data_IF_709492401844
#
_entry.id   IF_709492401844
#
_cell.length_a   1.000
_cell.length_b   1.000
_cell.length_c   1.000
_cell.angle_alpha   90.00
_cell.angle_beta   90.00
_cell.angle_gamma   90.00
#
_symmetry.space_group_name_H-M   'P 1'
#
loop_
_entity.id
_entity.type
_entity.pdbx_description
1 polymer ?
#
# COMPACT_ATOMS: atom_id res chain seq x y z
N UNK A 1 -5.00 -14.02 12.61
CA UNK A 1 -5.34 -13.24 11.76
C UNK A 1 -5.30 -11.88 12.22
N UNK A 2 -5.10 -10.69 11.85
CA UNK A 2 -4.79 -9.82 12.93
C UNK A 2 -6.06 -8.92 12.08
N UNK A 3 -5.77 -8.74 10.68
CA UNK A 3 -6.52 -7.79 9.55
C UNK A 3 -8.30 -8.00 9.59
N UNK A 4 -8.95 -7.21 9.95
CA UNK A 4 -10.70 -7.67 9.68
C UNK A 4 -10.69 -7.87 7.97
N UNK A 5 -11.99 -8.59 7.75
CA UNK A 5 -12.50 -8.58 6.24
C UNK A 5 -12.75 -7.31 5.71
N UNK A 6 -12.14 -6.77 5.14
CA UNK A 6 -12.81 -5.37 4.09
C UNK A 6 -11.84 -4.21 5.05
N UNK A 7 -10.86 -4.62 6.17
CA UNK A 7 -9.82 -3.94 6.41
C UNK A 7 -8.58 -3.54 4.75
N UNK A 8 -8.17 -2.39 5.96
CA UNK A 8 -7.09 -1.83 4.81
C UNK A 8 -6.04 -1.96 5.24
N UNK A 9 -5.00 -2.61 4.43
CA UNK A 9 -3.36 -2.42 5.04
C UNK A 9 -2.99 -1.45 3.73
N UNK A 10 -2.10 -0.07 4.73
CA UNK A 10 -1.14 0.76 4.16
C UNK A 10 0.25 0.84 4.37
N UNK A 11 0.86 0.46 3.32
CA UNK A 11 2.76 -0.02 3.35
C UNK A 11 3.29 1.55 2.77
N UNK A 12 3.80 1.94 3.50
CA UNK A 12 4.61 3.70 3.25
C UNK A 12 5.81 3.30 3.74
N UNK A 13 6.68 3.67 2.63
CA UNK A 13 8.45 3.61 2.07
C UNK A 13 8.53 4.87 1.71
N UNK A 14 10.12 5.19 2.05
CA UNK A 14 10.87 6.27 1.36
C UNK A 14 12.02 4.84 0.24
N UNK A 15 11.83 4.18 -0.04
CA UNK A 15 12.53 3.07 -0.52
C UNK A 15 11.97 2.21 -1.95
N UNK A 16 11.76 2.61 -3.26
CA UNK A 16 11.16 2.40 -4.05
C UNK A 16 11.04 1.16 -4.37
N UNK A 17 12.32 0.29 -4.60
CA UNK A 17 12.75 -0.71 -5.03
C UNK A 17 11.71 -1.63 -4.16
N UNK A 18 11.86 -1.77 -2.63
CA UNK A 18 11.02 -2.35 -1.57
C UNK A 18 10.19 -2.28 -1.48
N UNK A 19 9.56 -1.25 -1.99
CA UNK A 19 7.86 -1.38 -2.65
C UNK A 19 7.22 -1.83 -3.46
N UNK A 20 8.27 -1.52 -4.30
CA UNK A 20 8.13 -2.54 -6.08
C UNK A 20 7.93 -4.21 -5.41
N UNK A 21 8.91 -5.05 -4.47
CA UNK A 21 9.12 -5.94 -3.90
C UNK A 21 7.85 -6.52 -3.01
N UNK A 22 7.22 -5.62 -1.95
CA UNK A 22 6.47 -5.75 -1.40
C UNK A 22 5.31 -5.68 -2.22
N UNK A 23 4.74 -5.34 -3.54
CA UNK A 23 3.69 -5.14 -4.26
C UNK A 23 3.81 -6.14 -4.94
N UNK A 24 4.80 -6.46 -5.42
CA UNK A 24 4.88 -8.24 -6.76
C UNK A 24 4.36 -9.44 -4.98
N UNK A 25 4.95 -9.42 -4.18
CA UNK A 25 4.51 -10.59 -3.10
C UNK A 25 3.17 -10.17 -2.64
N UNK A 26 2.42 -9.07 -2.59
CA UNK A 26 1.22 -8.65 -2.10
C UNK A 26 0.28 -9.47 -3.88
N UNK A 27 0.50 -9.12 -4.79
CA UNK A 27 0.10 -9.49 -6.02
C UNK A 27 0.17 -11.39 -6.18
N UNK A 28 1.14 -12.10 -5.60
CA UNK A 28 1.35 -13.01 -6.02
C UNK A 28 0.33 -14.07 -4.79
N UNK A 29 0.17 -13.45 -3.88
CA UNK A 29 -0.68 -14.25 -2.61
C UNK A 29 -2.12 -14.01 -3.50
N UNK A 30 -2.80 -13.00 -4.56
CA UNK A 30 -3.90 -12.97 -5.56
C UNK A 30 -3.70 -14.44 -6.36
N UNK A 31 -2.59 -15.18 -6.44
CA UNK A 31 -2.36 -16.38 -7.56
C UNK A 31 -2.78 -17.59 -6.35
N UNK A 32 -4.68 -18.14 -6.82
CA UNK A 32 -4.15 -19.60 -7.13
C UNK A 32 -5.58 -20.05 -6.58
N UNK A 33 -6.61 -19.16 -5.91
CA UNK A 33 -7.70 -19.70 -5.37
C UNK A 33 -8.76 -18.34 -4.76
N UNK A 34 -7.82 -17.40 -3.76
CA UNK A 34 -8.48 -16.43 -3.07
C UNK A 34 -7.35 -15.10 -3.31
N UNK A 35 -8.39 -14.46 -3.52
CA UNK A 35 -8.10 -12.57 -3.28
C UNK A 35 -7.51 -12.16 -1.97
N UNK A 36 -6.82 -12.44 -1.30
CA UNK A 36 -6.48 -11.81 -0.18
C UNK A 36 -6.18 -10.67 0.08
N UNK A 37 -5.83 -9.93 -0.69
CA UNK A 37 -5.65 -8.37 -0.77
C UNK A 37 -6.24 -7.93 -2.96
N UNK A 38 -6.83 -6.65 -2.64
CA UNK A 38 -7.36 -6.24 -3.91
C UNK A 38 -7.21 -4.65 -3.81
N UNK A 39 -6.52 -4.05 -4.94
CA UNK A 39 -6.36 -3.08 -5.08
C UNK A 39 -7.10 -1.45 -4.22
N UNK A 40 -7.03 -0.60 -3.37
CA UNK A 40 -8.19 0.38 -3.30
C UNK A 40 -8.16 1.43 -4.89
N UNK A 41 -9.00 1.18 -5.37
CA UNK A 41 -9.42 2.28 -6.16
C UNK A 41 -9.39 3.74 -5.86
N UNK A 42 -8.16 4.33 -6.52
CA UNK A 42 -7.80 5.83 -5.96
C UNK A 42 -8.27 6.71 -7.42
N UNK A 43 -8.92 7.73 -6.77
CA UNK A 43 -9.47 8.84 -8.42
C UNK A 43 -8.42 9.32 -8.96
N UNK A 44 -7.02 9.54 -8.54
CA UNK A 44 -5.89 11.04 -8.94
C UNK A 44 -4.66 9.78 -8.53
N UNK A 45 -3.36 9.81 -9.50
CA UNK A 45 -2.33 9.75 -9.58
C UNK A 45 -1.49 8.97 -10.58
N UNK A 46 -0.25 9.18 -10.53
CA UNK A 46 0.72 7.77 -11.55
C UNK A 46 0.78 7.12 -10.93
N UNK A 47 0.18 5.39 -11.21
CA UNK A 47 0.84 4.41 -10.34
C UNK A 47 1.95 3.43 -11.47
N UNK A 48 2.68 2.92 -10.35
CA UNK A 48 3.63 2.05 -11.52
C UNK A 48 2.99 0.23 -11.07
N UNK A 49 2.08 -0.59 -12.21
CA UNK A 49 1.48 -1.89 -11.38
C UNK A 49 2.42 -2.94 -11.64
N UNK A 50 2.33 -3.52 -10.18
CA UNK A 50 3.45 -4.89 -9.93
C UNK A 50 2.28 -5.79 -9.68
N UNK A 51 2.89 -7.04 -10.32
CA UNK A 51 1.64 -7.60 -10.26
C UNK A 51 -0.18 -7.50 -9.68
N UNK A 52 -0.37 -6.76 -10.70
CA UNK A 52 -1.68 -5.81 -10.16
C UNK A 52 -1.73 -5.40 -9.26
N UNK A 53 -0.96 -4.90 -8.47
CA UNK A 53 -0.93 -4.10 -7.26
C UNK A 53 -0.28 -2.92 -7.32
N UNK A 54 -1.19 -1.86 -7.35
CA UNK A 54 -0.63 -0.60 -7.87
C UNK A 54 0.34 0.07 -6.71
N UNK A 55 1.81 1.31 -7.31
CA UNK A 55 2.74 1.47 -6.31
C UNK A 55 2.77 2.76 -6.32
N UNK A 56 2.42 3.97 -6.08
CA UNK A 56 2.00 5.47 -5.60
C UNK A 56 3.01 5.99 -5.03
N UNK A 57 3.25 7.35 -5.81
CA UNK A 57 4.15 8.36 -5.76
C UNK A 57 3.80 9.53 -4.56
N UNK A 58 3.95 9.74 -3.07
CA UNK A 58 3.59 10.34 -2.70
C UNK A 58 2.97 9.65 -1.48
N UNK A 59 2.05 10.63 -0.61
CA UNK A 59 1.92 10.12 0.65
C UNK A 59 0.68 10.12 0.83
N UNK A 60 0.46 8.82 1.70
CA UNK A 60 -1.39 8.20 1.44
C UNK A 60 -2.33 9.31 2.05
N UNK A 61 -3.34 9.44 1.72
CA UNK A 61 -4.45 10.09 2.24
C UNK A 61 -5.50 9.62 3.48
N UNK A 62 -5.81 10.64 4.24
CA UNK A 62 -6.87 10.41 5.09
C UNK A 62 -7.97 9.01 4.65
N UNK A 63 -8.37 8.80 3.16
CA UNK A 63 -9.08 7.52 2.68
C UNK A 63 -7.71 6.70 2.96
N UNK A 64 -6.78 6.30 3.40
CA UNK A 64 -5.95 5.25 2.77
C UNK A 64 -6.19 4.51 4.55
N UNK A 65 -6.37 5.46 5.49
CA UNK A 65 -6.27 5.32 6.52
C UNK A 65 -4.97 5.70 7.17
N UNK A 66 -4.33 7.16 6.47
CA UNK A 66 -2.88 8.11 6.98
C UNK A 66 -3.54 8.89 7.95
N UNK A 67 -3.66 8.49 8.98
CA UNK A 67 -3.51 10.06 9.86
C UNK A 67 -2.40 10.52 10.33
N UNK A 68 -2.15 11.81 9.72
CA UNK A 68 -1.18 12.66 9.80
C UNK A 68 -0.51 12.63 10.97
N UNK A 69 -1.08 12.71 12.05
CA UNK A 69 -1.10 13.15 14.10
C UNK A 69 -0.34 12.16 14.40
N UNK A 70 0.04 10.68 13.67
CA UNK A 70 1.58 9.92 14.28
C UNK A 70 2.60 10.54 13.43
N UNK A 71 3.52 11.29 14.46
CA UNK A 71 4.98 11.63 13.92
C UNK A 71 5.59 10.50 13.86
N UNK A 72 5.51 9.70 12.74
CA UNK A 72 6.73 8.58 12.85
C UNK A 72 8.12 9.11 13.10
N UNK A 73 8.61 8.15 13.34
CA UNK A 73 10.48 8.15 13.48
C UNK A 73 11.00 8.56 12.25
N UNK A 74 9.88 8.48 10.74
CA UNK A 74 10.78 8.42 9.66
C UNK A 74 10.17 10.24 9.47
N UNK A 75 9.93 10.90 10.38
CA UNK A 75 8.59 12.38 10.00
C UNK A 75 9.63 13.34 10.45
N UNK A 76 10.83 12.80 11.61
CA UNK A 76 11.73 13.69 12.13
C UNK A 76 12.91 13.85 11.42
N UNK A 77 13.26 12.92 10.28
CA UNK A 77 14.47 13.17 9.24
C UNK A 77 13.98 14.35 8.28
N UNK A 78 12.40 13.99 7.63
CA UNK A 78 12.12 15.31 6.64
C UNK A 78 11.73 16.42 7.21
N UNK A 79 11.91 16.69 8.26
CA UNK A 79 12.21 18.18 8.92
C UNK A 79 13.19 18.97 8.74
N UNK A 80 14.25 18.06 8.42
CA UNK A 80 15.77 18.67 7.76
C UNK A 80 15.89 18.74 6.32
N UNK A 81 14.93 18.87 5.51
CA UNK A 81 15.14 19.19 3.94
C UNK A 81 15.63 18.19 2.90
N UNK A 82 15.33 16.74 3.69
CA UNK A 82 16.20 15.62 2.27
C UNK A 82 14.69 15.34 1.90
N UNK A 83 14.13 15.73 1.11
CA UNK A 83 12.77 15.44 0.16
C UNK A 83 13.59 14.00 -0.68
N UNK A 84 13.24 12.79 0.16
CA UNK A 84 12.87 11.69 -0.47
C UNK A 84 11.83 11.48 -0.96
N UNK A 85 11.73 10.71 -1.74
CA UNK A 85 10.71 10.45 -2.72
C UNK A 85 9.64 9.34 -1.70
N UNK A 86 8.51 9.55 -2.04
CA UNK A 86 7.88 8.45 -1.25
C UNK A 86 7.02 7.44 -2.12
N UNK A 87 6.84 6.36 -1.59
CA UNK A 87 6.13 5.13 -2.15
C UNK A 87 4.66 4.85 -1.18
N UNK A 88 3.94 4.53 -1.81
CA UNK A 88 3.34 4.00 -0.77
C UNK A 88 2.23 2.44 -1.55
N UNK A 89 1.54 1.44 -1.08
CA UNK A 89 0.57 0.38 -1.59
C UNK A 89 -0.40 0.40 -0.52
N UNK A 90 -1.91 0.81 -0.87
CA UNK A 90 -3.32 0.15 -0.30
C UNK A 90 -3.97 -0.14 -0.77
N UNK A 91 -4.27 -1.57 0.05
CA UNK A 91 -5.47 -2.68 -0.06
C UNK A 91 -5.81 -2.82 0.75
N UNK A 92 -7.06 -3.43 -0.02
CA UNK A 92 -8.46 -3.93 0.82
C UNK A 92 -7.91 -5.37 1.00
N UNK A 93 -8.11 -5.83 2.51
CA UNK A 93 -8.36 -7.40 2.57
C UNK A 93 -9.76 -8.23 2.12
N UNK A 94 -9.77 -8.75 1.23
CA UNK A 94 -10.87 -9.30 1.09
C UNK A 94 -11.20 -10.48 1.23
N UNK A 95 -12.55 -10.93 1.47
CA UNK A 95 -13.20 -12.00 1.92
C UNK A 95 -11.81 -13.27 1.83
N UNK A 96 -12.04 -14.50 2.08
CA UNK A 96 -11.35 -16.03 1.25
C UNK A 96 -12.60 -16.19 0.35
N UNK A 97 -12.40 -15.68 -1.01
CA UNK A 97 -13.93 -16.17 -1.66
C UNK A 97 -13.14 -17.39 -2.68
N UNK A 98 -13.76 -18.28 -3.14
CA UNK A 98 -13.03 -19.36 -3.89
C UNK A 98 -13.80 -18.81 -5.29
N UNK A 99 -12.77 -18.55 -6.22
CA UNK A 99 -13.07 -18.62 -7.34
C UNK A 99 -13.41 -19.93 -7.46
N UNK A 100 -14.79 -19.66 -8.25
CA UNK A 100 -15.69 -21.00 -8.88
C UNK A 100 -15.17 -20.79 -10.50
#
# INVERSE_FOLDING_TARGET
>A
RILVTGGTLTIFSDNEIYTQSLASTLGKLREKKFRFFVPKKRRKGSEDLFDGIPVWRGTPGVSEGHATTATSYFDRFFQHGQHTERFFISVKKEASVLLT
#
